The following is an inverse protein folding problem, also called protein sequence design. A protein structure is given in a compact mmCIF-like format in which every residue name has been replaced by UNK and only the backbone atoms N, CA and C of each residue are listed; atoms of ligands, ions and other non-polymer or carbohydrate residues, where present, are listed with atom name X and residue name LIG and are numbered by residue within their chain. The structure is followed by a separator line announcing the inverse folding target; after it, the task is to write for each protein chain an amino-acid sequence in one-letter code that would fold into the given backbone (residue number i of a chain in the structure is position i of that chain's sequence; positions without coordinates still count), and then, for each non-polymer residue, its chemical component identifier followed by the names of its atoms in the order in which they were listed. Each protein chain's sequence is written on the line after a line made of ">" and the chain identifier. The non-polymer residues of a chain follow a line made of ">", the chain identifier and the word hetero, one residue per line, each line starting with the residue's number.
data_IF_749269318119
#
_entry.id   IF_749269318119
#
_cell.length_a   1.000
_cell.length_b   1.000
_cell.length_c   1.000
_cell.angle_alpha   90.00
_cell.angle_beta   90.00
_cell.angle_gamma   90.00
#
_symmetry.space_group_name_H-M   'P 1'
#
loop_
_entity.id
_entity.type
_entity.pdbx_description
1 polymer ?
#
# COMPACT_ATOMS: atom_id res chain seq x y z
N UNK A 1 -43.89 -28.92 7.72
CA UNK A 1 -44.49 -30.26 7.07
C UNK A 1 -43.78 -30.17 5.48
N UNK A 2 -43.49 -31.74 5.17
CA UNK A 2 -42.94 -31.87 4.22
C UNK A 2 -41.77 -30.83 3.09
N UNK A 3 -40.63 -31.95 3.48
CA UNK A 3 -39.70 -32.75 2.64
C UNK A 3 -39.67 -32.46 1.48
N UNK A 4 -38.61 -32.38 0.64
CA UNK A 4 -37.97 -33.89 -0.32
C UNK A 4 -36.62 -32.79 -1.11
N UNK A 5 -35.40 -33.59 -0.59
CA UNK A 5 -34.66 -34.96 -0.88
C UNK A 5 -34.71 -34.65 -2.66
N UNK A 6 -33.23 -35.09 -2.76
CA UNK A 6 -32.92 -35.65 -3.88
C UNK A 6 -31.71 -35.15 -5.01
N UNK A 7 -30.78 -35.57 -5.32
CA UNK A 7 -30.02 -36.35 -5.93
C UNK A 7 -28.40 -35.86 -6.53
N UNK A 8 -27.78 -36.98 -6.04
CA UNK A 8 -26.53 -36.92 -6.47
C UNK A 8 -26.22 -37.47 -7.98
N UNK A 9 -25.60 -36.58 -8.51
CA UNK A 9 -24.94 -37.34 -9.79
C UNK A 9 -23.85 -37.40 -10.39
N UNK A 10 -23.00 -38.26 -9.89
CA UNK A 10 -21.85 -38.32 -10.36
C UNK A 10 -21.73 -38.61 -11.50
N UNK A 11 -20.61 -38.13 -11.96
CA UNK A 11 -19.87 -38.20 -14.10
C UNK A 11 -18.56 -38.28 -13.75
N UNK A 12 -17.80 -39.12 -13.95
CA UNK A 12 -16.53 -39.05 -14.40
C UNK A 12 -15.86 -39.05 -15.65
N UNK A 13 -15.24 -38.26 -16.42
CA UNK A 13 -14.86 -38.79 -17.67
C UNK A 13 -13.14 -38.65 -17.23
N UNK A 14 -12.33 -39.66 -17.52
CA UNK A 14 -11.35 -40.02 -17.42
C UNK A 14 -10.82 -39.83 -19.15
N UNK A 15 -10.45 -38.73 -19.38
CA UNK A 15 -9.33 -38.75 -21.18
C UNK A 15 -8.43 -39.01 -21.33
N UNK A 16 -7.28 -39.87 -21.30
CA UNK A 16 -6.32 -39.66 -21.44
C UNK A 16 -6.02 -39.56 -22.74
N UNK A 17 -5.44 -38.14 -23.20
CA UNK A 17 -4.87 -38.10 -24.65
C UNK A 17 -3.54 -37.15 -24.36
N UNK A 18 -2.25 -37.81 -24.89
CA UNK A 18 -0.81 -37.53 -24.71
C UNK A 18 -0.99 -36.04 -25.96
N UNK A 19 -0.04 -35.25 -25.65
CA UNK A 19 1.11 -34.53 -26.69
C UNK A 19 0.17 -33.07 -27.07
N UNK A 20 1.08 -32.23 -27.02
CA UNK A 20 2.07 -31.51 -27.80
C UNK A 20 2.61 -30.27 -26.84
N UNK A 21 3.68 -30.03 -26.83
CA UNK A 21 4.38 -29.05 -26.46
C UNK A 21 4.23 -27.86 -27.19
N UNK A 22 3.96 -26.60 -26.49
CA UNK A 22 4.34 -25.40 -26.42
C UNK A 22 4.54 -24.14 -26.05
N UNK A 23 5.28 -23.31 -25.09
CA UNK A 23 5.78 -22.40 -24.64
C UNK A 23 4.75 -21.05 -24.72
N UNK A 24 4.02 -21.19 -24.14
CA UNK A 24 3.39 -19.43 -23.86
C UNK A 24 3.67 -19.25 -22.69
N UNK A 25 4.51 -18.20 -22.38
CA UNK A 25 5.09 -17.77 -21.55
C UNK A 25 4.15 -16.41 -21.29
N UNK A 26 3.33 -16.72 -20.30
CA UNK A 26 2.54 -16.16 -19.60
C UNK A 26 2.93 -15.46 -18.53
N UNK A 27 2.69 -14.03 -18.55
CA UNK A 27 3.56 -13.13 -17.65
C UNK A 27 2.81 -13.77 -15.77
N UNK A 28 3.56 -14.07 -15.24
CA UNK A 28 2.99 -14.15 -14.10
C UNK A 28 3.15 -12.99 -13.03
N UNK A 29 1.46 -12.71 -12.92
CA UNK A 29 0.88 -11.33 -12.30
C UNK A 29 1.37 -12.31 -10.62
N UNK A 30 2.05 -11.42 -10.25
CA UNK A 30 2.07 -11.86 -9.17
C UNK A 30 0.97 -11.41 -8.29
N UNK A 31 -0.19 -12.12 -8.08
CA UNK A 31 -0.98 -11.84 -7.23
C UNK A 31 -0.53 -12.11 -5.87
N UNK A 32 0.44 -11.23 -5.26
CA UNK A 32 0.61 -11.01 -3.70
C UNK A 32 -0.76 -11.08 -2.56
N UNK A 33 -0.51 -12.66 -2.27
CA UNK A 33 -1.98 -13.30 -1.73
C UNK A 33 -2.51 -11.78 -0.61
N UNK A 34 -3.60 -11.84 -0.18
CA UNK A 34 -4.40 -11.50 0.35
C UNK A 34 -3.42 -11.11 2.37
N UNK A 35 -3.36 -12.18 2.25
CA UNK A 35 -2.24 -12.67 3.90
C UNK A 35 -0.67 -11.49 3.58
N UNK A 36 -0.26 -11.64 2.30
CA UNK A 36 0.90 -10.76 2.33
C UNK A 36 0.39 -9.46 2.13
N UNK A 37 -0.46 -8.78 1.65
CA UNK A 37 -0.92 -7.27 2.19
C UNK A 37 -1.48 -6.64 3.16
N UNK A 38 -1.83 -7.70 4.06
CA UNK A 38 -2.69 -7.88 5.53
C UNK A 38 -1.15 -7.28 6.57
N UNK A 39 -0.01 -8.32 6.13
CA UNK A 39 0.96 -8.28 6.45
C UNK A 39 1.65 -7.46 6.36
N UNK A 40 2.19 -7.07 5.52
CA UNK A 40 2.95 -5.34 4.85
C UNK A 40 1.95 -4.62 5.61
N UNK A 41 0.74 -4.48 5.80
CA UNK A 41 -0.34 -3.44 5.94
C UNK A 41 0.14 -3.02 7.61
N UNK A 42 0.30 -4.47 8.06
CA UNK A 42 0.24 -4.47 9.64
C UNK A 42 1.73 -3.99 10.27
N UNK A 43 2.96 -4.38 9.10
CA UNK A 43 4.18 -3.54 9.64
C UNK A 43 4.23 -2.39 9.41
N UNK A 44 3.63 -1.84 8.17
CA UNK A 44 4.07 -0.66 7.88
C UNK A 44 3.28 0.29 9.08
N UNK A 45 1.68 -0.05 9.40
CA UNK A 45 1.34 0.19 10.94
C UNK A 45 2.10 0.58 12.06
N UNK A 46 2.75 -0.40 12.43
CA UNK A 46 3.61 -0.71 13.51
C UNK A 46 4.74 0.35 13.52
N UNK A 47 5.68 0.40 12.01
CA UNK A 47 6.39 1.17 12.01
C UNK A 47 5.94 2.47 12.40
N UNK A 48 4.87 3.02 11.77
CA UNK A 48 4.42 4.06 11.82
C UNK A 48 4.28 4.87 13.63
N UNK A 49 4.24 3.54 14.04
CA UNK A 49 3.53 3.98 15.41
C UNK A 49 5.00 3.90 16.08
N UNK A 50 5.68 3.10 16.12
CA UNK A 50 6.95 3.35 16.44
C UNK A 50 7.82 4.54 16.09
N UNK A 51 7.92 5.36 14.91
CA UNK A 51 7.73 6.52 14.70
C UNK A 51 7.30 8.07 14.93
N UNK A 52 6.03 7.69 15.18
CA UNK A 52 5.69 8.40 16.41
C UNK A 52 5.84 8.48 17.90
N UNK A 53 5.86 7.52 18.49
CA UNK A 53 6.46 7.63 19.59
C UNK A 53 8.15 7.96 19.83
N UNK A 54 8.47 7.88 19.15
CA UNK A 54 10.79 8.19 19.15
C UNK A 54 10.24 9.70 18.87
N UNK A 55 9.50 10.09 18.12
CA UNK A 55 9.63 11.95 17.96
C UNK A 55 8.79 12.16 18.82
N UNK A 56 8.35 11.62 19.77
CA UNK A 56 7.35 12.46 21.08
C UNK A 56 6.00 12.85 20.32
N UNK A 57 4.97 12.61 19.41
CA UNK A 57 3.85 12.78 19.32
C UNK A 57 2.90 12.54 19.74
N UNK A 58 1.84 14.12 20.18
CA UNK A 58 0.55 13.89 20.83
C UNK A 58 -0.13 13.29 20.52
N UNK A 59 -1.45 12.69 20.75
CA UNK A 59 -2.28 11.80 20.45
C UNK A 59 -3.21 12.62 19.20
N UNK A 60 -3.27 14.07 18.83
CA UNK A 60 -3.68 15.07 17.95
C UNK A 60 -3.01 14.95 17.31
N UNK A 61 -1.41 15.09 17.39
CA UNK A 61 -0.85 15.36 16.05
C UNK A 61 -0.65 13.89 15.16
N UNK A 62 -0.95 13.24 16.04
CA UNK A 62 -1.00 11.73 15.05
C UNK A 62 -1.66 11.34 14.20
N UNK A 63 -3.01 12.55 14.88
CA UNK A 63 -4.67 11.80 14.10
C UNK A 63 -4.60 12.50 13.35
N UNK A 64 -3.77 14.16 12.91
CA UNK A 64 -3.61 15.20 11.95
C UNK A 64 -2.74 14.82 10.61
N UNK A 65 -1.59 13.61 11.54
CA UNK A 65 -0.82 13.42 10.15
C UNK A 65 -1.23 12.16 9.65
N UNK A 66 -2.29 11.26 10.69
CA UNK A 66 -2.80 10.62 9.76
C UNK A 66 -3.57 11.22 8.05
N UNK A 67 -4.31 12.22 8.68
CA UNK A 67 -5.33 12.58 7.89
C UNK A 67 -4.63 13.27 6.60
N UNK A 68 -3.78 13.94 7.04
CA UNK A 68 -2.71 14.45 5.52
C UNK A 68 -1.89 13.35 5.29
N UNK A 69 -1.99 12.23 5.81
CA UNK A 69 -1.17 11.07 4.77
C UNK A 69 -2.41 10.78 4.05
N UNK A 70 -3.53 10.35 4.39
CA UNK A 70 -4.98 10.05 3.77
C UNK A 70 -4.91 11.03 2.79
N UNK A 71 -4.65 11.85 2.61
CA UNK A 71 -5.13 13.07 1.83
C UNK A 71 -4.00 12.96 0.47
N UNK A 72 -2.81 12.64 1.10
CA UNK A 72 -1.69 12.42 0.16
C UNK A 72 -1.74 10.88 -0.31
N UNK A 73 -2.49 9.91 -0.06
CA UNK A 73 -2.98 8.92 -0.43
C UNK A 73 -3.94 9.03 -1.96
N UNK A 74 -4.54 9.52 -1.40
CA UNK A 74 -6.26 9.97 -2.21
C UNK A 74 -5.89 10.93 -3.47
N UNK A 75 -4.73 11.76 -2.82
CA UNK A 75 -4.01 12.85 -4.30
C UNK A 75 -3.28 12.04 -5.17
N UNK A 76 -2.27 11.27 -4.71
CA UNK A 76 -1.46 10.37 -5.53
C UNK A 76 -2.26 9.28 -6.05
N UNK A 77 -3.63 8.58 -5.90
CA UNK A 77 -4.08 7.88 -6.82
C UNK A 77 -4.72 8.17 -7.91
N UNK A 78 -5.63 9.86 -7.37
CA UNK A 78 -6.23 10.51 -8.46
C UNK A 78 -5.27 11.10 -9.90
N UNK A 79 -3.87 11.48 -8.84
CA UNK A 79 -3.15 12.01 -10.42
C UNK A 79 -2.55 10.56 -11.40
N UNK A 80 -2.32 9.43 -10.65
CA UNK A 80 -2.29 8.37 -11.69
C UNK A 80 -3.24 8.05 -12.23
N UNK A 81 -4.35 8.22 -12.08
CA UNK A 81 -5.53 7.91 -12.72
C UNK A 81 -6.08 8.68 -13.80
N UNK A 82 -5.71 10.06 -13.99
CA UNK A 82 -5.53 11.28 -14.30
C UNK A 82 -5.08 10.67 -15.60
N UNK A 83 -5.80 10.85 -16.86
CA UNK A 83 -5.03 10.39 -18.22
C UNK A 83 -4.84 11.35 -18.85
N UNK A 84 -4.85 12.72 -18.58
CA UNK A 84 -5.11 13.66 -19.41
C UNK A 84 -3.99 14.40 -19.01
N UNK A 85 -2.66 14.25 -17.61
CA UNK A 85 -1.46 14.67 -17.49
C UNK A 85 -0.34 13.49 -17.83
N UNK A 86 0.47 14.29 -18.70
CA UNK A 86 1.44 13.73 -19.05
C UNK A 86 2.70 13.16 -17.76
N UNK A 87 3.38 12.34 -17.95
CA UNK A 87 4.28 12.10 -16.31
C UNK A 87 4.91 12.87 -16.49
N UNK A 88 5.67 13.60 -16.77
CA UNK A 88 6.12 14.98 -16.62
C UNK A 88 5.25 15.86 -16.40
N UNK A 89 4.14 16.42 -16.59
CA UNK A 89 3.58 16.69 -15.36
C UNK A 89 3.10 16.12 -14.23
N UNK A 90 2.81 14.81 -13.94
CA UNK A 90 2.34 14.12 -12.83
C UNK A 90 3.64 14.34 -11.89
N UNK A 91 5.08 13.91 -12.60
CA UNK A 91 5.93 14.10 -11.45
C UNK A 91 5.98 15.64 -11.09
N UNK A 92 6.05 16.51 -11.53
CA UNK A 92 5.73 17.83 -11.01
C UNK A 92 4.87 18.32 -9.66
N UNK A 93 3.56 17.49 -10.56
CA UNK A 93 2.21 18.16 -9.57
C UNK A 93 2.98 17.26 -7.87
N UNK A 94 3.16 15.81 -8.23
CA UNK A 94 3.65 15.25 -6.76
C UNK A 94 4.60 15.98 -6.20
N UNK A 95 5.99 16.20 -6.70
CA UNK A 95 6.74 17.06 -6.22
C UNK A 95 6.35 18.35 -5.68
N UNK A 96 5.40 19.13 -6.24
CA UNK A 96 4.57 20.31 -5.73
C UNK A 96 4.07 19.67 -4.26
N UNK A 97 3.22 18.67 -4.73
CA UNK A 97 2.31 18.31 -3.52
C UNK A 97 3.25 18.00 -1.97
N UNK A 98 4.19 16.94 -2.34
CA UNK A 98 5.37 16.70 -1.71
C UNK A 98 5.64 17.87 -0.88
N UNK A 99 6.49 19.06 -1.54
CA UNK A 99 6.49 20.17 -0.56
C UNK A 99 5.21 20.98 0.40
N UNK A 100 4.14 20.60 -0.28
CA UNK A 100 3.36 21.48 0.46
C UNK A 100 2.86 20.50 1.63
N UNK A 101 3.02 19.17 1.77
CA UNK A 101 2.80 18.03 2.46
C UNK A 101 3.53 18.37 4.05
N UNK A 102 4.94 18.61 3.30
CA UNK A 102 5.82 18.59 4.34
C UNK A 102 5.96 19.96 5.14
N UNK A 103 5.34 21.24 4.34
CA UNK A 103 5.48 22.60 4.94
C UNK A 103 4.14 21.92 5.75
N UNK A 104 2.80 21.57 5.66
CA UNK A 104 1.71 21.56 6.73
C UNK A 104 2.07 20.23 8.13
N UNK A 105 3.29 19.54 7.90
CA UNK A 105 3.68 18.77 8.78
C UNK A 105 4.87 19.35 9.59
N UNK A 106 5.31 19.90 8.99
CA UNK A 106 6.53 20.70 10.12
C UNK A 106 5.65 22.37 10.88
N UNK A 107 4.72 22.27 10.48
CA UNK A 107 4.05 23.54 11.12
C UNK A 107 3.15 22.97 12.07
N UNK A 108 2.71 21.51 11.95
CA UNK A 108 1.72 20.80 12.74
C UNK A 108 2.87 20.02 14.08
N UNK A 109 4.26 19.39 13.25
CA UNK A 109 4.65 18.93 14.32
C UNK A 109 5.88 19.74 15.06
N UNK A 110 6.54 20.96 14.71
CA UNK A 110 7.40 21.96 14.52
C UNK A 110 8.77 20.70 13.99
N UNK A 111 10.08 21.91 14.08
CA UNK A 111 10.85 21.52 13.66
C UNK A 111 11.43 20.30 14.03
N UNK A 112 11.39 20.07 15.56
CA UNK A 112 12.36 19.49 15.95
C UNK A 112 11.61 17.89 15.87
N UNK A 113 10.42 18.06 16.36
CA UNK A 113 9.55 16.51 16.22
C UNK A 113 9.45 16.03 14.69
N UNK A 114 9.05 16.62 13.63
CA UNK A 114 9.13 16.71 12.00
C UNK A 114 10.43 16.26 11.79
N UNK A 115 11.75 16.80 12.43
CA UNK A 115 13.07 16.28 11.79
C UNK A 115 13.38 14.54 12.39
N UNK A 116 12.95 14.73 13.97
CA UNK A 116 13.16 13.30 14.78
C UNK A 116 12.36 12.08 13.75
N UNK A 117 11.28 12.43 13.18
CA UNK A 117 10.03 11.52 12.55
C UNK A 117 10.47 11.18 11.34
N UNK A 118 11.18 12.16 10.41
CA UNK A 118 11.94 12.29 9.05
C UNK A 118 13.24 11.20 9.51
N UNK A 119 14.09 11.18 10.40
CA UNK A 119 14.98 10.49 10.41
C UNK A 119 14.78 8.79 10.67
N UNK A 120 13.93 8.76 11.61
CA UNK A 120 13.22 7.16 12.05
C UNK A 120 12.36 6.82 10.77
N UNK A 121 11.88 7.22 10.17
CA UNK A 121 11.24 6.59 8.72
C UNK A 121 12.44 6.60 7.89
N UNK A 122 13.33 6.99 8.16
CA UNK A 122 14.68 7.01 6.60
C UNK A 122 15.58 5.74 7.28
N UNK A 123 15.55 5.84 8.74
CA UNK A 123 16.25 4.02 9.37
C UNK A 123 15.42 3.12 8.53
N UNK A 124 13.92 2.97 9.05
CA UNK A 124 12.83 2.06 8.43
C UNK A 124 13.25 1.84 7.16
N UNK A 125 12.89 2.93 6.13
CA UNK A 125 13.38 2.42 4.94
C UNK A 125 14.36 1.41 4.21
N UNK A 126 15.56 2.14 5.17
CA UNK A 126 16.94 1.53 4.97
C UNK A 126 17.33 0.34 5.26
N UNK A 127 16.77 -0.13 6.62
CA UNK A 127 16.34 -1.32 7.09
C UNK A 127 15.87 -2.40 6.06
N UNK A 128 14.89 -1.82 5.42
CA UNK A 128 13.69 -2.57 4.39
C UNK A 128 14.04 -2.87 3.36
N UNK A 129 15.62 -2.08 2.90
CA UNK A 129 16.20 -2.37 1.36
C UNK A 129 16.96 -3.29 1.78
N UNK A 130 17.57 -4.00 3.00
CA UNK A 130 18.92 -4.67 3.41
C UNK A 130 18.66 -6.09 3.23
N UNK A 131 17.04 -6.31 3.77
CA UNK A 131 16.09 -7.81 3.83
C UNK A 131 15.62 -8.06 2.56
#
# INVERSE_FOLDING_TARGET
>A
MKYLLTTIMAIGFAFTGVQAQEASKAPQEKTQSKEEKAAAKAKKEADLMEAFKTAGLTDDEQQKFREIAEESSAFGKALKADATLSEEEKAAKSKEYGKAKAARLKELLGAEKYKALKDVQNAQKEAAKTN
#
